data_IF_444242755758
#
_entry.id   IF_444242755758
#
_cell.length_a   1.000
_cell.length_b   1.000
_cell.length_c   1.000
_cell.angle_alpha   90.00
_cell.angle_beta   90.00
_cell.angle_gamma   90.00
#
_symmetry.space_group_name_H-M   'P 1'
#
loop_
_entity.id
_entity.type
_entity.pdbx_description
1 polymer ?
#
# COMPACT_ATOMS: atom_id res chain seq x y z
N UNK A 1 -33.13 -2.16 -0.91
CA UNK A 1 -31.85 -2.60 -0.45
C UNK A 1 -31.65 -3.64 -1.35
N UNK A 2 -30.21 -3.49 -2.41
CA UNK A 2 -29.43 -4.39 -3.39
C UNK A 2 -29.24 -5.81 -2.69
N UNK A 3 -29.62 -7.08 -3.07
CA UNK A 3 -29.56 -8.48 -2.77
C UNK A 3 -28.70 -8.41 -2.70
N UNK A 4 -27.23 -8.04 -3.36
CA UNK A 4 -25.61 -8.38 -3.57
C UNK A 4 -25.34 -7.87 -2.19
N UNK A 5 -25.56 -5.92 -2.10
CA UNK A 5 -25.10 -5.91 -1.03
C UNK A 5 -25.45 -6.33 0.18
N UNK A 6 -26.75 -7.15 0.43
CA UNK A 6 -26.69 -7.90 1.85
C UNK A 6 -26.23 -8.96 1.85
N UNK A 7 -25.90 -9.79 0.39
CA UNK A 7 -24.49 -11.02 0.80
C UNK A 7 -23.51 -10.52 1.00
N UNK A 8 -22.68 -9.37 0.21
CA UNK A 8 -21.78 -8.93 0.81
C UNK A 8 -21.53 -8.47 2.35
N UNK A 9 -22.14 -7.93 2.74
CA UNK A 9 -22.42 -7.44 3.96
C UNK A 9 -22.21 -8.70 5.25
N UNK A 10 -23.17 -9.62 5.21
CA UNK A 10 -22.96 -10.80 5.69
C UNK A 10 -21.77 -11.41 5.43
N UNK A 11 -20.99 -11.24 4.55
CA UNK A 11 -19.47 -12.17 4.13
C UNK A 11 -18.75 -11.27 4.67
N UNK A 12 -19.01 -9.76 5.28
CA UNK A 12 -17.79 -8.74 5.68
C UNK A 12 -18.15 -8.99 7.08
N UNK A 13 -19.18 -9.40 7.61
CA UNK A 13 -19.50 -9.72 9.22
C UNK A 13 -18.27 -11.06 9.27
N UNK A 14 -18.52 -11.71 8.73
CA UNK A 14 -17.29 -12.78 8.65
C UNK A 14 -15.89 -12.65 8.40
N UNK A 15 -14.95 -12.41 9.55
CA UNK A 15 -13.43 -12.29 9.03
C UNK A 15 -12.86 -13.15 8.07
N UNK A 16 -13.34 -14.45 8.92
CA UNK A 16 -12.59 -16.06 7.77
C UNK A 16 -13.08 -16.01 6.03
N UNK A 17 -15.14 -15.47 6.13
CA UNK A 17 -15.55 -15.37 4.98
C UNK A 17 -15.14 -14.75 4.18
N UNK A 18 -14.74 -13.29 3.97
CA UNK A 18 -14.41 -11.84 3.81
C UNK A 18 -12.65 -11.76 2.96
N UNK A 19 -11.78 -12.55 4.73
CA UNK A 19 -10.18 -12.40 4.21
C UNK A 19 -9.57 -13.91 3.66
N UNK A 20 -10.52 -14.56 3.17
CA UNK A 20 -9.81 -15.92 2.96
C UNK A 20 -10.30 -16.01 1.64
N UNK A 21 -9.55 -16.88 0.14
CA UNK A 21 -10.13 -16.84 -1.18
C UNK A 21 -11.60 -16.91 -1.06
N UNK A 22 -12.38 -17.33 -0.15
CA UNK A 22 -13.92 -17.47 -0.09
C UNK A 22 -14.45 -16.29 -0.55
N UNK A 23 -13.79 -15.17 -0.20
CA UNK A 23 -14.33 -13.43 0.19
C UNK A 23 -13.90 -13.44 -1.54
N UNK A 24 -13.15 -13.18 -2.32
CA UNK A 24 -13.18 -12.88 -3.74
C UNK A 24 -13.68 -13.82 -4.78
N UNK A 25 -13.77 -15.14 -4.61
CA UNK A 25 -14.65 -15.94 -5.09
C UNK A 25 -15.85 -16.10 -5.47
N UNK A 26 -16.66 -15.58 -3.99
CA UNK A 26 -17.94 -15.26 -3.77
C UNK A 26 -18.27 -13.89 -4.78
N UNK A 27 -17.08 -12.85 -4.09
CA UNK A 27 -17.41 -11.65 -4.86
C UNK A 27 -17.42 -11.18 -6.53
N UNK A 28 -16.43 -12.02 -6.84
CA UNK A 28 -15.94 -11.80 -8.11
C UNK A 28 -17.33 -12.30 -8.90
N UNK A 29 -18.42 -13.51 -8.75
CA UNK A 29 -19.71 -13.65 -8.88
C UNK A 29 -20.92 -12.98 -8.79
N UNK A 30 -21.11 -12.50 -7.28
CA UNK A 30 -21.87 -11.37 -7.23
C UNK A 30 -22.07 -10.26 -7.99
N UNK A 31 -20.70 -9.62 -8.25
CA UNK A 31 -20.69 -8.36 -8.67
C UNK A 31 -19.47 -8.90 -10.25
N UNK A 32 -20.05 -9.35 -11.09
CA UNK A 32 -19.35 -9.79 -11.87
C UNK A 32 -17.63 -9.20 -12.87
N UNK A 33 -17.02 -9.49 -11.83
CA UNK A 33 -15.65 -8.55 -11.87
C UNK A 33 -14.98 -9.01 -13.32
N UNK A 34 -14.63 -8.20 -14.03
CA UNK A 34 -14.10 -7.87 -15.41
C UNK A 34 -12.69 -8.02 -15.57
N UNK A 35 -11.68 -9.01 -15.74
CA UNK A 35 -10.02 -8.39 -15.88
C UNK A 35 -9.80 -7.28 -16.71
N UNK A 36 -8.59 -6.23 -16.20
CA UNK A 36 -8.84 -4.82 -17.10
C UNK A 36 -8.62 -5.37 -18.62
N UNK A 37 -9.06 -4.20 -19.59
CA UNK A 37 -8.55 -4.85 -21.24
C UNK A 37 -6.95 -4.68 -20.86
N UNK A 38 -6.56 -5.65 -22.24
CA UNK A 38 -5.06 -5.86 -22.44
C UNK A 38 -5.01 -4.39 -23.26
N UNK A 39 -3.73 -4.10 -22.44
CA UNK A 39 -3.19 -2.68 -22.85
C UNK A 39 -3.55 -1.66 -22.11
N UNK A 40 -4.33 -2.04 -21.21
CA UNK A 40 -4.81 -0.49 -20.46
C UNK A 40 -4.07 0.47 -19.58
N UNK A 41 -2.82 -0.31 -19.13
CA UNK A 41 -1.42 0.41 -18.79
C UNK A 41 -0.67 0.85 -19.88
N UNK A 42 -0.88 0.68 -20.67
CA UNK A 42 0.17 0.97 -22.13
C UNK A 42 0.20 2.65 -22.34
N UNK A 43 1.45 3.18 -22.61
CA UNK A 43 1.82 4.68 -21.92
C UNK A 43 1.79 5.72 -20.62
N UNK A 44 1.57 4.30 -19.78
CA UNK A 44 2.01 4.97 -18.15
C UNK A 44 2.36 4.32 -17.54
N UNK A 45 3.29 5.07 -16.32
CA UNK A 45 4.05 4.47 -15.54
C UNK A 45 3.55 4.38 -13.68
N UNK A 46 3.87 3.16 -13.92
CA UNK A 46 3.55 2.60 -12.19
C UNK A 46 5.02 2.64 -11.56
N UNK A 47 4.92 2.95 -10.22
CA UNK A 47 6.14 3.01 -9.49
C UNK A 47 5.33 1.87 -8.44
N UNK A 48 6.42 0.87 -7.79
CA UNK A 48 5.92 -0.33 -7.06
C UNK A 48 6.57 -0.32 -6.15
N UNK A 49 6.61 -0.34 -4.91
CA UNK A 49 7.83 -0.43 -3.45
C UNK A 49 7.47 -1.71 -2.93
N UNK A 50 8.58 -2.73 -3.08
CA UNK A 50 8.62 -4.34 -2.55
C UNK A 50 8.29 -4.70 -3.96
N UNK A 51 8.60 -5.04 -4.93
CA UNK A 51 8.24 -5.92 -5.89
C UNK A 51 8.72 -6.91 -5.93
N UNK A 52 9.46 -7.77 -5.35
CA UNK A 52 10.43 -8.95 -5.17
C UNK A 52 10.06 -9.73 -4.83
N UNK A 53 8.55 -9.52 -4.01
CA UNK A 53 8.08 -10.89 -3.63
C UNK A 53 6.30 -10.64 -3.16
N UNK A 54 5.78 -11.69 -2.93
CA UNK A 54 4.36 -11.92 -2.71
C UNK A 54 3.70 -10.73 -3.25
N UNK A 55 2.66 -9.77 -2.54
CA UNK A 55 1.50 -8.76 -3.21
C UNK A 55 2.22 -8.31 -4.09
N UNK A 56 3.51 -7.68 -3.86
CA UNK A 56 4.50 -6.21 -4.76
C UNK A 56 4.42 -7.09 -6.06
N UNK A 57 4.96 -8.54 -6.11
CA UNK A 57 5.62 -9.42 -7.38
C UNK A 57 4.38 -9.52 -8.32
N UNK A 58 3.04 -9.52 -7.34
CA UNK A 58 1.85 -10.35 -7.84
C UNK A 58 1.53 -8.92 -8.65
N UNK A 59 1.12 -7.71 -8.32
CA UNK A 59 0.90 -6.45 -8.80
C UNK A 59 1.78 -6.38 -9.87
N UNK A 60 2.90 -6.37 -9.51
CA UNK A 60 4.00 -5.89 -10.73
C UNK A 60 3.90 -7.01 -12.17
N UNK A 61 3.85 -8.11 -12.02
CA UNK A 61 3.20 -9.27 -12.93
C UNK A 61 2.14 -8.87 -13.93
N UNK A 62 1.43 -8.33 -12.96
CA UNK A 62 -0.27 -8.28 -13.70
C UNK A 62 -0.17 -6.63 -14.59
N UNK A 63 0.49 -5.69 -13.69
CA UNK A 63 0.77 -4.28 -14.33
C UNK A 63 1.33 -4.48 -15.30
N UNK A 64 2.92 -5.30 -15.82
CA UNK A 64 3.88 -5.37 -16.59
C UNK A 64 2.66 -6.08 -17.44
N UNK A 65 2.10 -7.01 -17.29
CA UNK A 65 1.15 -7.94 -18.61
C UNK A 65 0.12 -6.68 -19.15
N UNK A 66 -0.43 -5.66 -18.39
CA UNK A 66 -1.21 -4.68 -18.90
C UNK A 66 -0.73 -3.53 -19.36
N UNK A 67 0.98 -3.62 -19.91
CA UNK A 67 1.48 -2.79 -20.59
C UNK A 67 2.38 -1.57 -19.87
N UNK A 68 1.80 -1.40 -18.27
CA UNK A 68 2.64 -0.63 -17.65
C UNK A 68 4.39 -0.41 -18.28
N UNK A 69 5.52 0.51 -17.65
CA UNK A 69 6.29 1.00 -17.44
C UNK A 69 6.47 0.52 -15.74
N UNK A 70 7.20 0.11 -15.47
CA UNK A 70 6.87 -0.73 -14.14
C UNK A 70 8.28 -0.16 -12.95
N UNK A 71 8.68 1.49 -12.79
CA UNK A 71 9.40 1.44 -11.75
C UNK A 71 9.98 0.61 -10.29
N UNK A 72 10.38 -0.21 -10.73
CA UNK A 72 10.93 -1.35 -9.51
C UNK A 72 11.70 -0.60 -8.44
N UNK A 73 11.27 -0.14 -6.88
CA UNK A 73 11.42 0.24 -5.53
C UNK A 73 12.09 -0.47 -4.88
N UNK A 74 13.40 -1.21 -4.03
CA UNK A 74 13.28 -1.91 -3.32
C UNK A 74 15.26 -1.92 -2.69
N UNK A 75 15.19 -2.88 -1.89
CA UNK A 75 16.22 -2.31 -1.15
C UNK A 75 17.76 -3.25 -1.37
N UNK A 76 17.27 -4.42 -2.26
CA UNK A 76 18.00 -4.97 -2.77
C UNK A 76 18.63 -5.03 -4.35
N UNK A 77 19.14 -4.70 -4.92
CA UNK A 77 19.92 -4.10 -6.34
C UNK A 77 19.62 -5.66 -6.77
N UNK A 78 20.34 -6.76 -6.70
CA UNK A 78 20.71 -7.65 -6.96
C UNK A 78 18.94 -8.80 -7.04
N UNK A 79 18.00 -8.32 -6.21
CA UNK A 79 16.97 -8.79 -6.25
C UNK A 79 15.83 -7.91 -7.33
N UNK A 80 16.24 -6.82 -7.25
CA UNK A 80 15.43 -6.04 -8.68
C UNK A 80 16.09 -6.39 -9.78
N UNK A 81 17.36 -6.51 -9.59
CA UNK A 81 18.06 -6.85 -11.11
C UNK A 81 17.15 -8.22 -11.73
N UNK A 82 17.75 -9.20 -10.77
CA UNK A 82 16.62 -10.60 -11.18
C UNK A 82 15.49 -10.46 -12.04
N UNK A 83 14.60 -9.29 -10.84
CA UNK A 83 12.96 -9.59 -11.15
C UNK A 83 13.17 -8.82 -12.71
N UNK A 84 13.97 -7.52 -12.85
CA UNK A 84 13.98 -6.93 -13.84
C UNK A 84 13.89 -7.84 -15.39
N UNK A 85 15.24 -8.41 -14.99
CA UNK A 85 15.17 -9.90 -15.97
C UNK A 85 14.80 -10.76 -16.98
N UNK A 86 13.64 -11.11 -15.65
CA UNK A 86 12.90 -12.17 -15.87
C UNK A 86 11.24 -10.90 -16.48
N UNK A 87 10.91 -9.84 -15.88
CA UNK A 87 10.19 -9.43 -16.33
C UNK A 87 9.98 -9.02 -18.36
N UNK A 88 11.75 -8.44 -18.59
CA UNK A 88 12.16 -8.05 -20.23
C UNK A 88 11.99 -9.38 -20.69
N UNK A 89 12.21 -10.85 -20.09
CA UNK A 89 12.51 -12.30 -21.08
C UNK A 89 11.33 -12.34 -21.27
N UNK A 90 10.11 -11.94 -20.50
CA UNK A 90 8.56 -12.23 -20.36
C UNK A 90 7.77 -11.38 -21.46
N UNK A 91 8.04 -10.12 -21.38
CA UNK A 91 7.66 -8.60 -22.31
C UNK A 91 8.49 -8.03 -23.46
N UNK A 92 9.92 -8.57 -23.56
CA UNK A 92 10.25 -8.05 -24.74
C UNK A 92 11.11 -6.75 -24.87
N UNK A 93 10.60 -6.21 -23.98
CA UNK A 93 10.94 -4.78 -23.80
C UNK A 93 11.36 -4.60 -22.67
N UNK A 94 12.52 -3.70 -22.80
CA UNK A 94 12.89 -2.95 -21.02
C UNK A 94 12.41 -1.73 -20.81
N UNK A 95 11.04 -1.84 -20.21
CA UNK A 95 10.92 -1.08 -19.78
C UNK A 95 10.14 -0.87 -17.92
N UNK A 96 11.21 -1.58 -17.06
CA UNK A 96 11.09 -1.69 -16.10
C UNK A 96 13.11 -1.54 -15.07
N UNK A 97 12.28 0.05 -14.82
CA UNK A 97 13.76 0.90 -14.52
C UNK A 97 13.60 -0.01 -13.02
N UNK A 98 14.91 0.14 -12.51
CA UNK A 98 15.53 -0.73 -11.06
C UNK A 98 15.86 0.82 -10.23
N UNK A 99 15.16 1.20 -9.29
CA UNK A 99 15.43 2.07 -8.00
C UNK A 99 15.84 1.36 -6.62
N UNK A 100 16.94 1.95 -6.49
CA UNK A 100 17.49 1.01 -4.93
C UNK A 100 16.86 2.11 -4.25
N UNK A 101 16.00 1.93 -3.08
CA UNK A 101 15.88 2.13 -2.20
C UNK A 101 15.24 1.29 -0.60
N UNK A 102 16.15 1.83 0.30
CA UNK A 102 15.31 1.54 2.10
C UNK A 102 14.31 2.71 2.50
N UNK A 103 13.28 1.90 2.67
CA UNK A 103 12.44 2.72 3.22
C UNK A 103 12.20 2.82 4.51
N UNK A 104 13.25 2.59 4.96
CA UNK A 104 13.80 2.73 6.68
C UNK A 104 14.82 3.56 6.58
N UNK A 105 15.27 4.15 5.41
CA UNK A 105 16.41 5.65 5.42
C UNK A 105 15.60 6.57 4.70
N UNK A 106 15.46 7.58 5.41
CA UNK A 106 15.29 9.26 4.57
C UNK A 106 15.66 9.52 3.71
N UNK A 107 17.44 9.19 3.93
CA UNK A 107 18.07 9.90 2.73
C UNK A 107 18.57 9.08 1.51
N UNK A 108 18.25 7.58 1.98
CA UNK A 108 17.97 6.77 1.07
C UNK A 108 16.94 6.78 -0.02
N UNK A 109 15.09 7.37 0.83
CA UNK A 109 14.16 7.81 0.08
C UNK A 109 14.28 8.93 -0.98
N UNK A 110 14.80 9.90 -0.05
CA UNK A 110 15.39 11.06 -0.75
C UNK A 110 16.14 10.75 -2.39
N UNK A 111 17.43 10.03 -2.59
CA UNK A 111 18.07 9.74 -3.27
C UNK A 111 17.43 9.20 -4.39
N UNK A 112 15.71 8.08 -4.12
CA UNK A 112 15.32 7.22 -5.21
C UNK A 112 14.68 8.39 -5.72
N UNK A 113 13.56 9.36 -4.76
CA UNK A 113 12.94 10.47 -4.97
C UNK A 113 14.01 11.09 -6.52
N UNK A 114 14.48 11.57 -5.88
CA UNK A 114 15.29 12.69 -6.83
C UNK A 114 15.52 11.91 -8.10
N UNK A 115 16.11 10.85 -8.28
CA UNK A 115 16.35 9.69 -9.27
C UNK A 115 15.25 9.38 -10.46
N UNK A 116 14.33 9.57 -9.71
CA UNK A 116 12.37 9.16 -10.38
C UNK A 116 12.08 10.61 -10.89
N UNK A 117 12.36 11.51 -10.30
CA UNK A 117 11.61 12.71 -10.69
C UNK A 117 12.63 13.18 -12.05
N UNK A 118 14.16 12.63 -11.82
CA UNK A 118 15.06 12.72 -13.33
C UNK A 118 14.93 11.69 -14.35
N UNK A 119 14.35 11.08 -13.99
CA UNK A 119 13.99 9.95 -15.21
C UNK A 119 13.00 9.94 -15.67
N UNK A 120 12.29 10.10 -15.03
CA UNK A 120 10.73 9.48 -15.39
C UNK A 120 9.86 11.00 -15.69
N UNK A 121 9.13 11.07 -16.73
CA UNK A 121 8.51 12.54 -17.23
C UNK A 121 6.94 12.52 -16.35
N UNK A 122 6.46 11.01 -16.49
CA UNK A 122 4.97 11.13 -15.33
C UNK A 122 5.24 10.08 -15.00
N UNK A 123 3.85 10.06 -13.44
CA UNK A 123 3.70 8.90 -12.75
C UNK A 123 2.49 8.96 -12.76
N UNK A 124 1.86 8.08 -13.12
CA UNK A 124 0.31 7.66 -13.09
C UNK A 124 -0.13 6.83 -11.85
N UNK A 125 0.82 5.73 -11.18
CA UNK A 125 0.32 5.11 -10.01
C UNK A 125 1.47 5.14 -9.28
N UNK A 126 1.43 5.46 -7.68
CA UNK A 126 2.18 4.79 -6.86
C UNK A 126 1.72 3.71 -5.92
N UNK A 127 2.52 2.06 -6.21
CA UNK A 127 1.94 1.50 -4.97
C UNK A 127 3.00 1.09 -3.84
N UNK A 128 2.34 1.60 -2.71
CA UNK A 128 3.21 1.63 -1.47
C UNK A 128 2.80 0.50 -0.73
N UNK A 129 3.65 -0.92 -1.26
CA UNK A 129 3.82 -1.76 -0.67
C UNK A 129 4.54 -2.49 0.01
N UNK A 130 5.96 -1.99 -0.16
CA UNK A 130 6.79 -2.47 0.50
C UNK A 130 6.51 -2.77 2.16
N UNK A 131 7.14 -3.83 2.82
CA UNK A 131 6.33 -3.61 4.19
C UNK A 131 7.69 -4.77 4.80
N UNK A 132 7.81 -4.22 5.85
CA UNK A 132 8.71 -5.42 7.01
C UNK A 132 7.82 -5.56 8.13
N UNK A 133 8.29 -6.61 9.08
CA UNK A 133 7.59 -6.78 10.36
C UNK A 133 9.28 -7.26 11.22
N UNK A 134 9.31 -6.18 12.27
CA UNK A 134 10.99 -6.36 13.00
C UNK A 134 10.28 -7.02 14.41
N UNK A 135 10.82 -8.29 14.98
CA UNK A 135 9.89 -9.27 15.63
C UNK A 135 11.23 -8.29 17.49
N UNK A 136 11.41 -7.46 17.33
CA UNK A 136 12.00 -6.93 18.25
C UNK A 136 11.99 -5.17 18.43
N UNK A 137 12.41 -3.88 18.99
CA UNK A 137 12.20 -2.73 18.58
C UNK A 137 13.88 -2.37 18.13
N UNK A 138 13.64 -1.96 17.22
CA UNK A 138 15.19 -1.63 16.89
C UNK A 138 14.58 -0.06 15.74
N UNK A 139 15.61 0.27 16.07
CA UNK A 139 15.92 1.98 15.44
C UNK A 139 16.02 1.71 14.19
N UNK A 140 16.33 2.36 13.27
CA UNK A 140 16.68 2.86 11.82
C UNK A 140 17.92 4.05 11.81
N UNK A 141 18.43 4.29 10.69
CA UNK A 141 19.39 5.50 10.43
C UNK A 141 18.93 6.35 11.19
N UNK A 142 17.32 6.97 10.64
CA UNK A 142 17.50 8.13 11.56
C UNK A 142 16.83 8.44 12.84
N UNK A 143 16.79 6.97 13.42
CA UNK A 143 16.95 7.55 15.02
C UNK A 143 14.95 7.13 14.84
N UNK A 144 14.30 6.99 13.79
CA UNK A 144 13.36 5.94 13.95
C UNK A 144 12.99 4.35 13.97
N UNK A 145 11.34 4.20 15.51
CA UNK A 145 11.56 2.74 15.25
C UNK A 145 11.33 2.18 13.66
N UNK A 146 11.79 1.37 13.49
CA UNK A 146 12.13 0.33 12.31
C UNK A 146 10.36 0.33 11.58
N UNK A 147 9.97 -0.24 11.91
CA UNK A 147 8.48 -0.31 11.18
C UNK A 147 7.91 0.61 11.04
N UNK A 148 7.77 1.84 12.02
CA UNK A 148 7.33 3.36 11.90
C UNK A 148 7.98 3.91 10.22
N UNK A 149 8.99 3.61 10.56
CA UNK A 149 10.22 4.40 9.40
C UNK A 149 9.39 3.40 8.03
N UNK A 150 9.44 2.31 7.89
CA UNK A 150 9.69 1.33 6.54
C UNK A 150 8.23 1.41 6.43
N UNK A 151 7.08 1.86 7.08
CA UNK A 151 5.50 1.53 6.84
C UNK A 151 4.86 2.79 6.81
N UNK A 152 5.43 4.01 7.29
CA UNK A 152 4.39 4.90 7.72
C UNK A 152 5.69 6.07 7.17
N UNK A 153 6.60 6.63 7.71
CA UNK A 153 7.43 7.67 7.35
C UNK A 153 8.32 7.59 6.22
N UNK A 154 8.49 6.61 5.56
CA UNK A 154 9.23 6.59 4.61
C UNK A 154 8.52 6.75 3.25
N UNK A 155 7.33 5.75 3.05
CA UNK A 155 6.57 6.12 2.32
C UNK A 155 6.05 7.53 2.34
N UNK A 156 5.67 7.95 3.45
CA UNK A 156 5.47 9.15 3.55
C UNK A 156 6.34 10.33 2.95
N UNK A 157 7.50 10.48 3.27
CA UNK A 157 8.39 11.08 2.18
C UNK A 157 8.62 10.69 0.85
N UNK A 158 8.32 9.51 0.14
CA UNK A 158 8.62 8.72 -1.07
C UNK A 158 7.37 10.05 -1.35
N UNK A 159 5.87 9.65 -0.85
CA UNK A 159 4.93 10.25 -1.67
C UNK A 159 4.84 11.73 -1.98
N UNK A 160 5.73 12.48 -0.79
CA UNK A 160 5.61 13.97 -0.68
C UNK A 160 5.98 13.90 -1.56
N UNK A 161 7.65 13.79 -1.75
CA UNK A 161 8.91 14.30 -3.05
C UNK A 161 8.35 13.95 -4.16
N UNK A 162 7.47 12.58 -4.17
CA UNK A 162 6.82 12.83 -6.22
C UNK A 162 5.81 13.86 -6.28
N UNK A 163 4.66 14.30 -5.43
CA UNK A 163 4.05 14.78 -5.40
C UNK A 163 4.31 16.05 -6.72
N UNK A 164 5.59 16.51 -6.98
CA UNK A 164 5.38 17.49 -8.29
C UNK A 164 4.79 16.86 -9.86
N UNK A 165 5.84 15.71 -9.33
CA UNK A 165 5.56 14.53 -10.92
C UNK A 165 3.95 14.37 -10.91
N UNK A 166 3.49 13.57 -9.47
CA UNK A 166 2.43 13.68 -9.78
C UNK A 166 1.16 14.19 -9.69
N UNK A 167 1.40 15.70 -9.39
CA UNK A 167 0.55 16.84 -9.54
C UNK A 167 0.51 17.34 -11.67
N UNK A 168 1.80 16.94 -11.92
CA UNK A 168 1.07 17.37 -13.84
C UNK A 168 1.34 15.89 -14.41
N UNK A 169 1.00 15.05 -13.58
CA UNK A 169 0.07 13.57 -14.29
C UNK A 169 -0.88 13.51 -13.71
N UNK A 170 -2.01 13.59 -15.33
CA UNK A 170 -3.28 13.72 -15.23
C UNK A 170 -3.94 12.54 -14.49
N UNK A 171 -4.86 12.16 -13.37
CA UNK A 171 -5.34 11.37 -13.01
C UNK A 171 -4.45 10.25 -12.25
N UNK A 172 -3.65 11.06 -11.90
CA UNK A 172 -2.25 10.72 -10.81
C UNK A 172 -3.02 9.75 -10.00
N UNK A 173 -2.81 8.50 -8.96
CA UNK A 173 -2.80 8.11 -7.82
C UNK A 173 -1.80 7.45 -7.01
N UNK A 174 -2.14 7.16 -5.70
CA UNK A 174 -1.44 6.44 -4.71
C UNK A 174 -2.24 5.63 -3.99
N UNK A 175 -1.78 4.48 -4.13
CA UNK A 175 -2.63 3.16 -3.61
C UNK A 175 -1.24 2.63 -2.69
N UNK A 176 -2.10 3.06 -0.78
CA UNK A 176 -1.26 2.28 -0.17
C UNK A 176 -2.17 0.67 0.32
N UNK A 177 -0.78 -0.62 0.74
CA UNK A 177 -1.16 -1.51 0.85
C UNK A 177 -1.13 -1.46 2.66
N UNK A 178 -2.67 -1.65 2.99
CA UNK A 178 -2.65 -1.90 4.67
C UNK A 178 -2.60 -3.51 4.89
N UNK A 179 -3.02 -3.95 5.89
CA UNK A 179 -3.29 -4.69 6.33
C UNK A 179 -4.63 -5.26 7.28
N UNK A 180 -5.18 -6.25 7.32
CA UNK A 180 -6.63 -6.39 8.38
C UNK A 180 -6.43 -6.22 9.57
N UNK A 181 -5.27 -6.61 10.17
CA UNK A 181 -5.08 -6.60 11.62
C UNK A 181 -5.12 -5.39 12.16
N UNK A 182 -5.44 -4.19 11.08
CA UNK A 182 -5.38 -2.46 11.42
C UNK A 182 -6.71 -2.78 12.28
N UNK A 183 -7.89 -3.32 11.76
CA UNK A 183 -8.66 -3.21 12.56
C UNK A 183 -9.19 -3.31 13.80
N UNK A 184 -8.07 -3.95 14.33
CA UNK A 184 -8.08 -4.38 15.56
C UNK A 184 -7.16 -3.89 16.97
N UNK A 185 -6.28 -2.73 16.53
CA UNK A 185 -5.02 -1.73 16.73
C UNK A 185 -6.09 -0.17 16.97
N UNK A 186 -5.68 -0.08 17.96
CA UNK A 186 -5.34 1.55 18.78
C UNK A 186 -4.70 1.97 18.25
N UNK A 187 -4.40 3.55 17.51
CA UNK A 187 -3.89 3.94 17.72
C UNK A 187 -2.93 5.00 19.00
N UNK A 188 -2.10 4.41 19.35
CA UNK A 188 -0.99 5.60 20.78
C UNK A 188 -0.27 6.19 19.91
N UNK A 189 -1.24 7.66 19.92
CA UNK A 189 -0.35 8.80 19.52
C UNK A 189 0.60 9.39 20.66
N UNK A 190 0.80 9.01 21.25
CA UNK A 190 1.81 9.84 22.57
C UNK A 190 2.82 8.39 22.66
N UNK A 191 2.61 7.88 21.83
CA UNK A 191 4.03 6.72 21.92
C UNK A 191 4.28 6.03 20.79
N UNK A 192 4.09 6.28 19.52
CA UNK A 192 4.19 5.94 18.19
C UNK A 192 5.18 5.34 18.16
N UNK A 193 6.49 5.43 19.09
CA UNK A 193 8.01 4.66 18.56
C UNK A 193 7.78 3.60 19.29
N UNK A 194 6.96 3.36 20.13
CA UNK A 194 7.18 2.72 21.63
C UNK A 194 8.38 2.31 22.25
N UNK A 195 9.03 3.84 22.43
CA UNK A 195 9.41 4.23 24.19
C UNK A 195 9.57 4.13 25.04
N UNK A 196 7.79 4.02 25.48
CA UNK A 196 7.62 3.57 27.00
C UNK A 196 7.11 2.27 26.65
N UNK A 197 6.04 2.08 25.78
CA UNK A 197 5.03 0.60 26.20
C UNK A 197 5.87 -0.74 25.70
N UNK A 198 5.30 -1.53 26.20
CA UNK A 198 5.64 -2.83 25.45
C UNK A 198 5.52 -2.61 23.69
N UNK A 199 6.73 -3.70 23.17
CA UNK A 199 7.07 -3.73 21.42
C UNK A 199 6.63 -5.03 21.43
N UNK A 200 5.50 -5.17 20.40
CA UNK A 200 5.77 -6.55 19.82
C UNK A 200 5.71 -6.36 18.26
N UNK A 201 6.49 -7.18 17.40
CA UNK A 201 6.29 -6.80 16.14
C UNK A 201 5.19 -6.47 15.42
N UNK A 202 4.37 -7.96 15.98
CA UNK A 202 2.74 -8.09 15.69
C UNK A 202 1.90 -6.71 15.26
N UNK A 203 1.94 -6.33 16.40
CA UNK A 203 1.67 -4.94 17.33
C UNK A 203 1.74 -3.65 16.82
N UNK A 204 3.18 -3.60 16.52
CA UNK A 204 3.98 -2.60 16.10
C UNK A 204 3.51 -2.61 14.42
N UNK A 205 3.72 -3.71 13.68
CA UNK A 205 3.15 -3.38 12.44
C UNK A 205 1.44 -3.29 12.21
N UNK A 206 0.45 -3.81 13.12
CA UNK A 206 -0.51 -3.41 12.97
C UNK A 206 -1.04 -2.33 13.47
N UNK A 207 -0.16 -1.40 13.94
CA UNK A 207 -0.33 0.13 14.84
C UNK A 207 0.31 1.23 13.01
N UNK A 208 1.47 0.54 12.54
CA UNK A 208 1.95 0.73 11.49
C UNK A 208 0.77 1.09 10.57
N UNK A 209 0.18 -0.25 10.45
CA UNK A 209 -0.86 -0.63 9.13
C UNK A 209 -2.36 0.55 9.11
N UNK A 210 -2.65 0.86 10.57
CA UNK A 210 -3.65 1.49 10.95
C UNK A 210 -3.05 3.34 10.54
N UNK A 211 -2.19 3.46 10.50
CA UNK A 211 -1.45 5.53 10.72
C UNK A 211 -1.54 5.12 9.50
N UNK A 212 -1.27 4.61 8.22
CA UNK A 212 -1.33 4.11 6.85
C UNK A 212 -2.59 4.99 6.20
N UNK A 213 -3.97 4.30 7.03
CA UNK A 213 -5.65 4.42 6.91
C UNK A 213 -6.17 5.63 7.39
N UNK A 214 -5.36 6.09 8.26
CA UNK A 214 -5.24 7.48 8.55
C UNK A 214 -4.86 8.76 7.54
N UNK A 215 -3.31 8.26 7.53
CA UNK A 215 -2.79 9.47 6.39
C UNK A 215 -3.47 9.47 5.54
N UNK A 216 -3.92 8.50 4.39
CA UNK A 216 -4.66 8.25 3.37
C UNK A 216 -5.98 9.58 3.02
N UNK A 217 -6.74 9.19 4.27
CA UNK A 217 -7.44 10.07 4.61
C UNK A 217 -7.05 11.68 4.61
N UNK A 218 -5.57 12.01 5.55
CA UNK A 218 -5.55 13.26 5.41
C UNK A 218 -4.79 13.77 3.98
N UNK A 219 -3.84 12.87 3.10
CA UNK A 219 -3.79 13.01 2.20
C UNK A 219 -4.67 13.51 1.25
N UNK A 220 -5.91 12.65 1.05
CA UNK A 220 -7.20 13.33 0.48
C UNK A 220 -7.82 14.41 0.49
N UNK A 221 -8.01 14.32 2.30
CA UNK A 221 -8.74 16.09 2.48
C UNK A 221 -7.85 17.30 2.39
N UNK A 222 -6.23 17.12 2.71
CA UNK A 222 -5.39 18.30 2.42
C UNK A 222 -5.01 18.67 0.50
N UNK A 223 -5.03 17.10 -0.06
CA UNK A 223 -4.84 17.66 -1.58
C UNK A 223 -6.01 17.49 -2.42
N UNK A 224 -7.32 17.73 -1.86
CA UNK A 224 -8.60 17.84 -2.36
C UNK A 224 -8.37 18.53 -3.40
N UNK A 225 -8.90 18.49 -5.10
CA UNK A 225 -8.56 19.39 -5.99
C UNK A 225 -6.67 19.24 -6.88
N UNK A 226 -6.22 18.94 -6.04
CA UNK A 226 -4.97 18.24 -6.97
C UNK A 226 -4.70 17.71 -7.79
N UNK A 227 -5.64 16.85 -8.25
CA UNK A 227 -5.26 16.21 -9.44
C UNK A 227 -4.99 14.68 -9.11
N UNK A 228 -4.62 14.97 -7.47
CA UNK A 228 -3.91 13.71 -7.25
C UNK A 228 -5.00 12.80 -6.64
N UNK A 229 -4.98 11.49 -6.89
CA UNK A 229 -6.09 10.49 -5.69
C UNK A 229 -5.54 9.32 -4.83
N UNK A 230 -6.17 9.49 -3.69
CA UNK A 230 -5.37 8.49 -2.34
C UNK A 230 -6.46 7.20 -1.99
N UNK A 231 -6.11 6.48 -2.61
CA UNK A 231 -6.64 4.96 -1.97
C UNK A 231 -5.66 4.26 -1.17
N UNK A 232 -6.41 3.39 -0.35
CA UNK A 232 -5.82 2.69 0.66
C UNK A 232 -6.60 0.62 0.66
N UNK A 233 -5.73 -0.01 0.53
CA UNK A 233 -6.69 -1.52 0.33
C UNK A 233 -5.68 -2.57 1.10
N UNK A 234 -6.43 -3.24 1.81
CA UNK A 234 -6.11 -4.49 2.90
C UNK A 234 -6.67 -5.71 1.29
N UNK A 235 -5.19 -6.43 1.32
CA UNK A 235 -5.60 -7.85 0.66
C UNK A 235 -6.17 -8.90 1.36
N UNK A 236 -6.80 -8.98 2.44
CA UNK A 236 -6.99 -10.20 3.18
C UNK A 236 -5.96 -11.00 3.90
N UNK A 237 -6.11 -11.97 3.69
CA UNK A 237 -4.96 -13.22 4.16
C UNK A 237 -4.38 -13.84 2.95
N UNK A 238 -3.64 -13.27 2.54
CA UNK A 238 -2.74 -13.72 1.07
C UNK A 238 -1.42 -14.50 1.65
N UNK A 239 -1.23 -15.62 1.05
CA UNK A 239 -0.10 -16.58 1.03
C UNK A 239 1.52 -15.68 0.42
N UNK A 240 2.15 -15.01 1.61
CA UNK A 240 3.10 -14.53 1.30
C UNK A 240 4.10 -14.73 2.27
N UNK A 241 5.28 -14.64 2.18
CA UNK A 241 6.85 -15.05 3.05
C UNK A 241 6.34 -14.65 3.96
N UNK A 242 6.26 -12.78 4.05
CA UNK A 242 6.23 -12.16 5.74
C UNK A 242 5.07 -12.55 5.83
N UNK A 243 3.62 -13.40 5.81
CA UNK A 243 2.96 -13.72 6.81
C UNK A 243 3.36 -15.24 7.48
N UNK A 244 3.99 -16.22 6.98
CA UNK A 244 4.92 -17.50 7.15
C UNK A 244 5.68 -17.36 7.97
N UNK A 245 6.70 -15.99 7.80
CA UNK A 245 7.65 -15.91 8.77
C UNK A 245 7.14 -15.30 10.01
N UNK A 246 5.89 -14.27 10.26
CA UNK A 246 5.54 -13.65 11.57
C UNK A 246 4.35 -14.91 12.12
N UNK A 247 3.86 -15.16 11.27
CA UNK A 247 2.81 -15.65 12.16
C UNK A 247 2.75 -17.47 11.93
N UNK A 248 4.02 -17.98 11.91
CA UNK A 248 3.89 -19.41 11.08
C UNK A 248 2.70 -20.33 12.16
N UNK A 249 2.52 -20.51 13.51
CA UNK A 249 1.02 -21.03 13.48
C UNK A 249 -0.21 -20.32 12.77
N UNK A 250 -0.77 -19.36 12.89
CA UNK A 250 -1.49 -19.27 12.00
C UNK A 250 -1.53 -19.23 10.94
N UNK A 251 -0.67 -19.19 9.75
CA UNK A 251 -0.01 -19.62 8.39
C UNK A 251 -0.40 -20.81 8.73
N UNK A 252 0.41 -22.02 8.89
CA UNK A 252 0.40 -23.27 9.25
C UNK A 252 -1.75 -23.94 9.17
N UNK A 253 -2.31 -23.09 10.04
CA UNK A 253 -4.20 -23.61 10.22
C UNK A 253 -4.35 -22.97 9.26
N UNK A 254 -4.03 -21.86 8.40
CA UNK A 254 -4.91 -20.63 7.72
C UNK A 254 -4.23 -21.48 6.05
N UNK A 255 -3.38 -22.06 5.82
CA UNK A 255 -2.79 -22.16 4.49
C UNK A 255 -3.61 -22.63 3.84
N UNK A 256 -4.49 -23.64 3.58
CA UNK A 256 -5.82 -24.15 2.92
C UNK A 256 -6.80 -23.34 2.39
N UNK A 257 -7.10 -21.98 2.71
CA UNK A 257 -8.31 -20.89 2.81
C UNK A 257 -7.39 -19.39 2.66
N UNK A 258 -6.00 -19.10 2.58
CA UNK A 258 -5.45 -18.56 2.19
C UNK A 258 -4.95 -17.52 0.44
N UNK A 259 -5.61 -17.04 0.18
CA UNK A 259 -5.69 -15.98 -0.79
C UNK A 259 -4.24 -16.61 -1.41
N UNK A 260 -4.06 -16.75 -3.03
CA UNK A 260 -2.84 -16.36 -3.39
C UNK A 260 -2.27 -14.74 -3.34
N UNK A 261 -1.49 -14.73 -3.86
CA UNK A 261 -0.75 -13.69 -4.01
C UNK A 261 -1.70 -12.72 -5.22
N UNK A 262 -1.45 -13.76 -6.45
CA UNK A 262 -2.73 -12.96 -7.31
C UNK A 262 -3.89 -12.63 -6.59
N UNK A 263 -4.36 -13.29 -6.07
CA UNK A 263 -6.10 -12.90 -5.29
C UNK A 263 -5.77 -11.54 -4.44
N UNK A 264 -5.10 -11.85 -3.44
CA UNK A 264 -4.37 -10.70 -2.91
C UNK A 264 -4.08 -9.17 -3.59
N UNK A 265 -3.57 -9.28 -4.37
CA UNK A 265 -3.41 -7.91 -5.33
C UNK A 265 -4.23 -7.70 -5.95
N UNK A 266 -5.38 -8.34 -6.72
CA UNK A 266 -6.18 -7.94 -7.71
C UNK A 266 -7.04 -6.63 -7.43
N UNK A 267 -6.95 -6.24 -5.79
CA UNK A 267 -7.65 -5.00 -5.51
C UNK A 267 -6.57 -3.99 -5.95
N UNK A 268 -5.15 -4.01 -5.55
CA UNK A 268 -4.25 -3.29 -6.64
C UNK A 268 -4.39 -3.10 -7.63
N UNK A 269 -4.17 -4.48 -9.07
CA UNK A 269 -4.35 -4.18 -10.25
C UNK A 269 -5.71 -2.97 -10.38
N UNK A 270 -6.86 -3.60 -10.09
CA UNK A 270 -8.17 -2.79 -9.68
C UNK A 270 -8.36 -1.39 -9.73
N UNK A 271 -7.33 -1.35 -8.47
CA UNK A 271 -7.23 0.56 -8.50
C UNK A 271 -6.31 1.12 -9.48
N UNK A 272 -5.02 0.51 -9.62
CA UNK A 272 -4.15 1.20 -10.52
C UNK A 272 -4.96 1.27 -12.23
N UNK A 273 -5.84 0.53 -12.71
CA UNK A 273 -6.59 0.56 -13.69
C UNK A 273 -7.93 1.49 -13.77
N UNK A 274 -8.74 1.03 -13.02
CA UNK A 274 -10.36 1.08 -12.97
C UNK A 274 -10.15 2.57 -12.98
N UNK A 275 -11.32 3.38 -13.86
CA UNK A 275 -11.46 5.05 -13.86
C UNK A 275 -12.24 5.62 -12.09
N UNK A 276 -13.41 4.07 -11.50
CA UNK A 276 -13.95 5.05 -10.23
C UNK A 276 -12.56 5.68 -9.02
N UNK A 277 -11.53 4.73 -8.69
CA UNK A 277 -10.73 5.16 -8.04
C UNK A 277 -9.91 6.56 -8.08
N UNK A 278 -9.60 6.75 -9.10
CA UNK A 278 -9.55 8.16 -9.79
C UNK A 278 -10.56 9.48 -9.31
N UNK A 279 -11.00 9.32 -9.15
CA UNK A 279 -12.81 10.35 -8.77
C UNK A 279 -13.33 9.97 -7.36
N UNK A 280 -12.79 9.08 -6.63
CA UNK A 280 -13.12 8.36 -5.10
C UNK A 280 -11.96 8.25 -4.08
N UNK A 281 -11.77 9.37 -4.05
CA UNK A 281 -10.44 9.62 -3.40
C UNK A 281 -10.27 9.31 -1.61
N UNK A 282 -9.64 9.17 -0.83
CA UNK A 282 -9.69 9.11 0.51
C UNK A 282 -10.51 7.57 1.03
N UNK A 283 -10.78 6.41 0.30
CA UNK A 283 -11.66 5.38 0.91
C UNK A 283 -10.37 4.26 0.80
N UNK A 284 -11.41 2.94 1.80
CA UNK A 284 -10.32 1.77 1.86
C UNK A 284 -10.87 1.28 1.02
N UNK A 285 -10.24 0.27 0.67
CA UNK A 285 -10.84 -1.08 0.04
C UNK A 285 -10.58 -2.71 0.23
N UNK A 286 -11.30 -3.74 -0.24
CA UNK A 286 -11.21 -5.22 -0.21
C UNK A 286 -12.00 -5.39 -1.47
N UNK A 287 -11.20 -6.26 -2.02
CA UNK A 287 -12.09 -7.12 -3.09
C UNK A 287 -12.97 -5.87 -3.73
N UNK A 288 -12.37 -5.15 -4.65
CA UNK A 288 -12.87 -4.08 -5.40
C UNK A 288 -13.94 -3.08 -4.58
N UNK A 289 -13.81 -3.46 -3.50
CA UNK A 289 -15.00 -2.55 -2.78
C UNK A 289 -14.59 -1.61 -1.81
N UNK A 290 -15.40 -0.69 -1.44
CA UNK A 290 -15.11 0.46 -0.42
C UNK A 290 -15.36 -0.27 0.87
N UNK A 291 -14.67 -0.19 2.08
CA UNK A 291 -15.25 -0.50 3.37
C UNK A 291 -14.80 0.66 4.14
N UNK A 292 -15.74 -0.18 5.55
CA UNK A 292 -15.51 1.04 6.38
C UNK A 292 -13.74 1.07 7.31
N UNK A 293 -13.62 2.22 7.37
CA UNK A 293 -12.07 2.39 8.02
C UNK A 293 -11.90 2.31 9.91
N UNK A 294 -13.43 2.02 10.03
CA UNK A 294 -13.46 1.48 11.48
C UNK A 294 -14.27 0.29 11.62
N UNK A 295 -13.96 -0.70 12.10
CA UNK A 295 -14.77 -1.92 12.50
C UNK A 295 -15.16 -1.77 13.80
N UNK A 296 -14.15 -1.58 15.22
CA UNK A 296 -14.21 -1.22 16.49
C UNK A 296 -14.27 -0.11 16.84
N UNK A 297 -15.05 0.37 17.74
CA UNK A 297 -15.57 1.62 18.03
C UNK A 297 -13.93 2.49 18.43
N UNK A 298 -13.65 1.35 19.69
CA UNK A 298 -12.56 2.09 20.88
C UNK A 298 -10.81 2.43 19.21
N UNK A 299 -11.59 1.95 18.47
CA UNK A 299 -10.12 2.09 17.28
C UNK A 299 -9.78 3.72 16.72
N UNK A 300 -11.37 3.92 16.82
CA UNK A 300 -11.44 5.41 15.79
C UNK A 300 -10.77 6.23 15.82
N UNK A 301 -10.55 6.79 15.43
CA UNK A 301 -9.45 8.54 15.15
C UNK A 301 -10.38 9.41 14.85
N UNK A 302 -10.42 10.07 15.81
CA UNK A 302 -10.67 11.96 15.46
C UNK A 302 -10.10 12.15 14.42
N UNK A 303 -11.06 13.69 14.09
CA UNK A 303 -10.62 14.54 13.07
C UNK A 303 -8.67 15.10 13.78
N UNK A 304 -9.14 15.39 14.68
CA UNK A 304 -7.72 15.70 15.67
C UNK A 304 -6.91 14.79 15.98
N UNK A 305 -7.38 13.54 16.03
CA UNK A 305 -6.47 12.58 15.71
C UNK A 305 -5.40 12.19 14.69
N UNK A 306 -6.30 12.66 13.65
CA UNK A 306 -5.73 12.35 12.58
C UNK A 306 -4.99 13.69 12.01
N UNK A 307 -5.12 15.09 12.46
CA UNK A 307 -4.05 16.14 12.15
C UNK A 307 -3.04 15.63 12.90
N UNK A 308 -2.62 15.07 14.34
CA UNK A 308 -2.17 15.23 14.88
C UNK A 308 -0.95 14.24 14.32
N UNK A 309 -1.78 13.05 13.79
CA UNK A 309 -0.28 12.19 13.33
C UNK A 309 0.27 12.86 12.35
N UNK A 310 -0.60 13.64 10.99
CA UNK A 310 -0.23 14.21 9.84
C UNK A 310 1.14 15.20 11.24
N UNK A 311 1.27 15.76 11.19
CA UNK A 311 2.00 16.65 11.74
C UNK A 311 3.29 15.59 12.58
N UNK A 312 3.09 14.81 13.45
CA UNK A 312 4.27 14.26 13.62
C UNK A 312 4.62 13.78 12.74
N UNK A 313 4.18 12.81 11.38
CA UNK A 313 4.72 12.55 10.70
C UNK A 313 5.85 13.70 9.90
N UNK A 314 5.15 14.56 9.24
CA UNK A 314 5.74 15.38 8.31
C UNK A 314 7.11 15.64 9.72
N UNK A 315 6.42 16.30 10.88
CA UNK A 315 7.62 16.36 11.77
C UNK A 315 9.26 15.24 11.57
N UNK A 316 8.80 14.20 11.55
CA UNK A 316 9.41 12.46 11.29
C UNK A 316 10.38 12.36 10.02
N UNK A 317 9.56 12.93 9.06
CA UNK A 317 9.99 12.79 7.77
C UNK A 317 10.86 13.82 7.41
N UNK A 318 11.27 14.96 7.75
CA UNK A 318 11.90 16.12 7.91
C UNK A 318 11.40 17.24 6.34
N UNK A 319 10.07 15.89 5.72
CA UNK A 319 9.80 17.05 4.84
C UNK A 319 8.70 18.52 4.94
N UNK A 320 9.03 19.28 4.12
CA UNK A 320 8.07 20.41 4.19
C UNK A 320 6.47 19.77 4.21
N UNK A 321 5.62 20.11 4.52
CA UNK A 321 4.22 19.87 4.85
C UNK A 321 3.57 20.11 3.24
N UNK A 322 3.24 18.56 3.12
CA UNK A 322 2.93 19.00 1.17
C UNK A 322 1.53 19.76 1.36
N UNK A 323 1.31 19.65 2.14
CA UNK A 323 -0.25 20.52 1.78
C UNK A 323 -0.49 21.90 2.02
N UNK A 324 0.84 22.34 2.76
CA UNK A 324 1.58 23.70 2.65
C UNK A 324 1.83 24.04 0.92
N UNK A 325 2.24 23.07 0.24
CA UNK A 325 3.20 23.53 -1.50
C UNK A 325 2.22 23.69 -1.80
N UNK A 326 1.32 24.27 -2.31
CA UNK A 326 0.03 24.59 -3.37
C UNK A 326 0.19 25.29 -4.40
#
# INVERSE_FOLDING_TARGET
>A
MDPRALLDAGLEITVVGSFTRIGPAVRRQLFGWSPPPAGAMAGRTVLVTGPTSGLGRAATDALAALGARVVLVGRSAERLAVLRDELVGVHGEDRFPVVVADMGSLASVRAAVARIVETESRLDVVIDNAGAIYPERIEGPDGIEATLAVLVVGPFALVAGLLPLLRRTPGARVVAVTSGGMYFQRLDLDDLQYRVGQFTGARAYAKAKRAQIALVREWSRRLAGSGVSFAVMHPGWADTPGLAETLPGFYGLMRPLLRTAAEGADTITWLATHPEPATTSGRLYLDRRPRPFDRIPSTRLTAADRRRLWDEIVALSGEADPAAVG
#
